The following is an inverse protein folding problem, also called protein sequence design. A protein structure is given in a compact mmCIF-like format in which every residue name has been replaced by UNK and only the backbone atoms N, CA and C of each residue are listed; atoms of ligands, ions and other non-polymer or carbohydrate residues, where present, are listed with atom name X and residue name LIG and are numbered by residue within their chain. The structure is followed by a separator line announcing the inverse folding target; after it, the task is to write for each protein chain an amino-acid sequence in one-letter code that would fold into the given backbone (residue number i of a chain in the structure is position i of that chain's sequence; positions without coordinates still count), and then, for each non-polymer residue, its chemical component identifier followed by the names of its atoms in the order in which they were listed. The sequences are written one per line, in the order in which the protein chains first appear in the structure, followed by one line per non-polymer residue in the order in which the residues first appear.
data_IF_066597530611
#
_entry.id   IF_066597530611
#
_cell.length_a   1.000
_cell.length_b   1.000
_cell.length_c   1.000
_cell.angle_alpha   90.00
_cell.angle_beta   90.00
_cell.angle_gamma   90.00
#
_symmetry.space_group_name_H-M   'P 1'
#
loop_
_entity.id
_entity.type
_entity.pdbx_description
1 polymer ?
#
# COMPACT_ATOMS: atom_id res chain seq x y z
N UNK A 1 -32.29 15.73 17.20
CA UNK A 1 -31.23 16.09 17.05
C UNK A 1 -30.27 15.72 17.60
N UNK A 2 -29.04 15.14 16.65
CA UNK A 2 -27.49 14.64 16.65
C UNK A 2 -27.15 14.79 17.52
N UNK A 3 -25.98 15.18 18.21
CA UNK A 3 -25.41 15.61 19.33
C UNK A 3 -24.27 16.10 18.50
N UNK A 4 -23.29 17.17 18.79
CA UNK A 4 -22.33 17.68 17.70
C UNK A 4 -21.33 17.27 17.54
N UNK A 5 -20.89 15.84 18.23
CA UNK A 5 -19.59 15.05 18.05
C UNK A 5 -19.95 13.85 17.47
N UNK A 6 -20.69 13.73 16.97
CA UNK A 6 -21.61 12.86 16.05
C UNK A 6 -20.89 13.66 14.55
N UNK A 7 -20.79 14.18 14.21
CA UNK A 7 -20.43 14.42 12.66
C UNK A 7 -18.86 14.64 12.89
N UNK A 8 -17.84 13.60 12.12
CA UNK A 8 -16.34 13.85 12.51
C UNK A 8 -16.26 14.75 11.43
N UNK A 9 -15.26 15.76 12.00
CA UNK A 9 -15.00 16.79 10.82
C UNK A 9 -14.35 16.33 9.26
N UNK A 10 -14.85 16.63 8.74
CA UNK A 10 -14.59 16.33 7.32
C UNK A 10 -12.94 15.20 7.24
N UNK A 11 -12.66 16.00 7.69
CA UNK A 11 -10.87 15.63 7.49
C UNK A 11 -10.65 14.67 8.32
N UNK A 12 -11.07 13.82 9.60
CA UNK A 12 -11.66 12.67 9.85
C UNK A 12 -11.69 11.55 9.07
N UNK A 13 -12.62 11.81 8.30
CA UNK A 13 -13.01 10.99 7.34
C UNK A 13 -12.57 10.99 6.41
N UNK A 14 -11.67 11.84 5.88
CA UNK A 14 -10.68 11.82 4.68
C UNK A 14 -9.61 10.87 5.32
N UNK A 15 -8.93 10.94 6.69
CA UNK A 15 -8.06 10.07 6.83
C UNK A 15 -8.31 8.62 7.32
N UNK A 16 -9.48 8.41 7.86
CA UNK A 16 -10.21 6.86 7.69
C UNK A 16 -10.31 6.20 6.42
N UNK A 17 -10.65 7.05 5.71
CA UNK A 17 -10.33 6.26 3.78
C UNK A 17 -9.00 6.25 3.37
N UNK A 18 -8.25 7.22 3.85
CA UNK A 18 -6.83 6.95 3.03
C UNK A 18 -6.22 5.74 4.10
N UNK A 19 -6.48 5.74 5.86
CA UNK A 19 -5.91 4.54 6.42
C UNK A 19 -6.65 3.16 5.68
N UNK A 20 -7.82 3.42 5.17
CA UNK A 20 -8.31 1.88 4.86
C UNK A 20 -7.36 1.54 3.30
N UNK A 21 -7.58 2.77 2.62
CA UNK A 21 -7.01 2.41 1.07
C UNK A 21 -5.08 1.74 1.25
N UNK A 22 -4.70 2.40 1.98
CA UNK A 22 -3.21 1.49 2.93
C UNK A 22 -3.33 0.04 2.99
N UNK A 23 -4.14 0.17 3.92
CA UNK A 23 -4.18 -1.65 4.70
C UNK A 23 -4.30 -2.30 2.99
N UNK A 24 -5.93 -1.88 2.46
CA UNK A 24 -5.93 -2.61 1.14
C UNK A 24 -4.97 -2.88 0.41
N UNK A 25 -3.89 -1.57 0.09
CA UNK A 25 -2.70 -1.71 -1.17
C UNK A 25 -2.03 -2.66 -0.38
N UNK A 26 -1.70 -2.91 0.93
CA UNK A 26 -0.96 -3.53 2.02
C UNK A 26 -1.07 -5.47 1.53
N UNK A 27 -2.78 -5.60 1.59
CA UNK A 27 -2.92 -6.42 1.70
C UNK A 27 -2.98 -7.57 0.54
N UNK A 28 -3.26 -6.47 -0.77
CA UNK A 28 -2.84 -6.62 -2.01
C UNK A 28 -1.41 -6.77 -2.91
N UNK A 29 -0.47 -5.98 -2.09
CA UNK A 29 1.08 -6.02 -3.03
C UNK A 29 1.91 -5.73 -1.76
N UNK A 30 1.87 -6.30 -0.55
CA UNK A 30 2.97 -6.44 0.27
C UNK A 30 4.03 -7.52 -0.02
N UNK A 31 4.85 -7.08 -0.06
CA UNK A 31 5.96 -8.46 -0.10
C UNK A 31 6.66 -9.00 1.22
N UNK A 32 5.47 -10.29 1.57
CA UNK A 32 5.43 -11.04 2.94
C UNK A 32 6.14 -12.20 2.71
N UNK A 33 5.95 -12.41 1.28
CA UNK A 33 6.94 -14.43 0.74
C UNK A 33 8.14 -14.22 -0.05
N UNK A 34 9.10 -14.91 0.26
CA UNK A 34 10.29 -15.06 -0.66
C UNK A 34 10.36 -16.28 -0.75
N UNK A 35 9.71 -16.34 -2.78
CA UNK A 35 10.05 -17.52 -3.48
C UNK A 35 11.52 -17.85 -3.82
N UNK A 36 11.79 -18.71 -3.65
CA UNK A 36 13.34 -19.49 -4.01
C UNK A 36 13.53 -20.94 -5.27
N UNK A 37 13.24 -20.62 -6.67
CA UNK A 37 13.60 -21.53 -7.61
C UNK A 37 14.60 -22.11 -8.14
N UNK A 38 15.53 -23.02 -8.00
CA UNK A 38 16.87 -22.91 -8.57
C UNK A 38 16.46 -24.07 -9.94
N UNK A 39 17.28 -23.80 -10.45
CA UNK A 39 17.70 -24.54 -11.90
C UNK A 39 18.77 -25.11 -12.14
N UNK A 40 18.51 -26.13 -12.07
CA UNK A 40 19.88 -27.50 -12.40
C UNK A 40 19.82 -27.45 -13.45
N UNK A 41 21.72 -27.35 -13.89
CA UNK A 41 21.81 -27.83 -15.17
C UNK A 41 22.75 -28.64 -15.10
N UNK A 42 23.15 -29.36 -16.53
CA UNK A 42 24.22 -30.29 -16.15
C UNK A 42 25.64 -29.77 -16.15
N UNK A 43 25.36 -28.70 -16.95
CA UNK A 43 26.72 -27.48 -16.74
C UNK A 43 26.60 -27.05 -15.18
N UNK A 44 27.64 -27.31 -14.09
CA UNK A 44 27.26 -26.18 -12.98
C UNK A 44 28.01 -24.83 -13.13
N UNK A 45 28.40 -24.70 -14.53
CA UNK A 45 28.44 -22.71 -14.37
C UNK A 45 27.08 -22.36 -14.95
N UNK A 46 26.25 -23.11 -15.27
CA UNK A 46 24.68 -22.49 -15.38
C UNK A 46 23.66 -23.07 -14.98
N UNK A 47 23.86 -23.13 -13.68
CA UNK A 47 23.30 -23.66 -12.37
C UNK A 47 22.66 -21.82 -11.73
N UNK A 48 21.63 -22.22 -11.66
CA UNK A 48 21.38 -20.36 -10.84
C UNK A 48 19.92 -20.83 -9.79
N UNK A 49 19.89 -19.77 -9.00
CA UNK A 49 18.51 -19.53 -8.01
C UNK A 49 18.20 -18.25 -8.55
N UNK A 50 16.82 -18.29 -8.93
CA UNK A 50 15.66 -16.91 -8.75
C UNK A 50 15.41 -16.91 -7.70
N UNK A 51 15.35 -15.54 -7.23
CA UNK A 51 14.49 -15.45 -5.86
C UNK A 51 13.12 -14.00 -6.23
N UNK A 52 12.09 -14.26 -6.20
CA UNK A 52 10.97 -13.63 -6.27
C UNK A 52 10.19 -13.22 -4.92
N UNK A 53 9.89 -12.09 -4.89
CA UNK A 53 8.82 -11.81 -4.13
C UNK A 53 7.45 -11.66 -4.03
N UNK A 54 6.59 -12.67 -3.56
CA UNK A 54 5.53 -12.77 -3.25
C UNK A 54 4.35 -12.07 -2.51
N UNK A 55 3.48 -11.71 -2.87
CA UNK A 55 2.59 -11.04 -2.14
C UNK A 55 1.28 -11.89 -1.58
N UNK A 56 0.60 -11.44 -0.45
CA UNK A 56 -0.21 -12.54 0.00
C UNK A 56 -1.08 -13.40 -1.02
N UNK A 57 -1.33 -13.37 -2.24
CA UNK A 57 -2.09 -13.69 -2.85
C UNK A 57 -1.24 -15.08 -3.62
N UNK A 58 -0.02 -15.00 -3.81
CA UNK A 58 1.11 -15.87 -4.66
C UNK A 58 1.62 -14.85 -5.84
N UNK A 59 0.67 -13.69 -5.72
CA UNK A 59 1.69 -13.16 -7.24
C UNK A 59 2.55 -12.59 -6.84
N UNK A 60 3.49 -12.66 -8.13
CA UNK A 60 4.86 -11.86 -7.81
C UNK A 60 4.69 -10.30 -7.60
N UNK A 61 5.28 -9.80 -6.77
CA UNK A 61 5.14 -8.50 -6.19
C UNK A 61 6.66 -7.85 -5.88
N UNK A 62 6.40 -6.85 -6.44
CA UNK A 62 7.96 -6.03 -6.24
C UNK A 62 7.65 -4.22 -5.29
N UNK A 63 8.78 -4.73 -4.32
CA UNK A 63 7.83 -4.25 -2.95
C UNK A 63 8.82 -2.55 -3.39
N UNK A 64 9.73 -1.95 -4.55
CA UNK A 64 9.59 -0.52 -4.68
C UNK A 64 8.13 -0.36 -5.30
N UNK A 65 6.97 -1.29 -5.96
CA UNK A 65 6.10 -0.88 -6.33
C UNK A 65 4.70 -0.29 -5.41
N UNK A 66 5.08 -1.54 -4.45
CA UNK A 66 4.16 -1.19 -3.13
C UNK A 66 4.58 -0.25 -2.40
N UNK A 67 5.57 0.58 -2.31
CA UNK A 67 6.19 1.58 -1.02
C UNK A 67 5.72 2.74 -1.86
N UNK A 68 5.75 2.80 -3.57
CA UNK A 68 5.27 3.77 -4.55
C UNK A 68 3.77 4.26 -3.95
N UNK A 69 3.31 2.73 -4.21
CA UNK A 69 1.87 3.14 -3.77
C UNK A 69 1.75 3.29 -2.60
N UNK A 70 1.71 3.16 -1.67
CA UNK A 70 1.59 3.60 -0.37
C UNK A 70 1.86 5.06 -0.20
N UNK A 71 3.58 5.28 -0.71
CA UNK A 71 3.40 6.72 -0.57
C UNK A 71 2.31 8.22 -1.18
N UNK A 72 2.10 7.51 -2.69
CA UNK A 72 1.48 8.36 -3.23
C UNK A 72 -0.20 8.24 -2.59
N UNK A 73 -1.29 7.26 -2.00
CA UNK A 73 -1.92 7.13 -1.38
C UNK A 73 -1.52 8.16 -0.05
N UNK A 74 -0.58 8.59 0.64
CA UNK A 74 -0.22 9.37 1.92
C UNK A 74 -0.33 10.65 1.06
N UNK A 75 0.55 11.09 0.34
CA UNK A 75 0.66 12.07 -0.56
C UNK A 75 -1.05 12.45 -1.27
N UNK A 76 -2.05 11.90 -1.66
CA UNK A 76 -2.96 12.22 -2.23
C UNK A 76 -3.97 12.74 -0.82
N UNK A 77 -3.94 11.69 -0.12
CA UNK A 77 -4.75 12.11 1.63
C UNK A 77 -4.21 13.39 2.05
N UNK A 78 -3.23 13.08 1.85
CA UNK A 78 -2.18 14.77 2.75
C UNK A 78 -2.85 16.22 2.17
N UNK A 79 -3.02 16.00 0.08
CA UNK A 79 -3.58 16.86 -0.36
C UNK A 79 -4.98 17.22 -0.14
N UNK A 80 -5.77 16.04 -0.09
CA UNK A 80 -7.29 15.98 -0.01
C UNK A 80 -7.55 17.18 1.30
N UNK A 81 -6.21 16.44 2.56
CA UNK A 81 -7.12 17.07 3.63
C UNK A 81 -6.92 18.59 4.10
N UNK A 82 -5.76 18.78 2.71
CA UNK A 82 -5.06 20.60 2.93
C UNK A 82 -6.12 21.15 2.66
N UNK A 83 -6.71 20.67 1.09
CA UNK A 83 -7.35 21.87 0.49
C UNK A 83 -9.00 21.28 0.91
N UNK A 84 -9.28 20.40 1.46
CA UNK A 84 -10.46 20.67 2.86
C UNK A 84 -10.64 22.01 3.49
N UNK A 85 -9.31 21.75 4.65
CA UNK A 85 -8.83 22.54 5.81
C UNK A 85 -8.56 24.24 4.89
N UNK A 86 -8.54 24.29 4.07
CA UNK A 86 -8.66 25.60 3.32
C UNK A 86 -10.11 26.15 2.63
N UNK A 87 -10.44 25.13 2.25
CA UNK A 87 -12.59 25.55 1.73
C UNK A 87 -13.04 25.78 3.04
N UNK A 88 -12.63 25.31 4.19
CA UNK A 88 -13.94 25.12 4.87
C UNK A 88 -13.18 25.78 6.58
N UNK A 89 -12.95 27.35 6.13
CA UNK A 89 -12.21 28.34 7.09
C UNK A 89 -13.40 28.82 8.56
N UNK A 90 -13.86 27.69 9.11
CA UNK A 90 -14.67 28.26 10.69
C UNK A 90 -13.71 27.69 11.65
#
# INVERSE_FOLDING_TARGET
MTPPFLRPRSTARIWLWTAVIVVLISLALAPVLTSTTCYDSPDPALSYCESAQLGFAGNQTNGWIWLAAILATGAVGWLLARRHKRRDPR
#
